data_IF_171213157949
#
_entry.id   IF_171213157949
#
_cell.length_a   1.000
_cell.length_b   1.000
_cell.length_c   1.000
_cell.angle_alpha   90.00
_cell.angle_beta   90.00
_cell.angle_gamma   90.00
#
_symmetry.space_group_name_H-M   'P 1'
#
loop_
_entity.id
_entity.type
_entity.pdbx_description
1 polymer ?
#
# COMPACT_ATOMS: atom_id res chain seq x y z
N UNK A 1 5.52 -23.78 1.55
CA UNK A 1 5.59 -22.51 0.90
C UNK A 1 3.89 -21.55 1.66
N UNK A 2 4.86 -20.66 2.34
CA UNK A 2 4.27 -19.47 3.23
C UNK A 2 3.07 -18.71 1.72
N UNK A 3 2.41 -18.72 2.57
CA UNK A 3 0.88 -17.85 2.19
C UNK A 3 0.86 -16.39 2.47
N UNK A 4 0.47 -15.25 2.07
CA UNK A 4 -0.67 -14.69 2.33
C UNK A 4 -1.39 -14.55 2.88
N UNK A 5 -2.03 -14.58 4.45
CA UNK A 5 -3.92 -14.96 5.29
C UNK A 5 -4.47 -13.98 4.75
N UNK A 6 -3.60 -12.18 5.12
CA UNK A 6 -4.33 -11.48 5.60
C UNK A 6 -3.36 -10.32 4.85
N UNK A 7 -4.42 -8.70 4.89
CA UNK A 7 -3.93 -7.64 4.42
C UNK A 7 -4.66 -7.01 5.17
N UNK A 8 -4.06 -6.00 6.16
CA UNK A 8 -4.49 -5.41 7.22
C UNK A 8 -4.38 -3.56 6.57
N UNK A 9 -5.10 -2.75 6.76
CA UNK A 9 -4.53 -1.61 6.51
C UNK A 9 -5.10 -0.38 7.86
N UNK A 10 -4.20 0.32 7.67
CA UNK A 10 -4.42 1.28 8.99
C UNK A 10 -4.13 2.88 8.59
N UNK A 11 -5.73 3.46 8.48
CA UNK A 11 -5.36 5.19 8.32
C UNK A 11 -4.65 6.02 9.34
N UNK A 12 -3.46 5.93 9.55
CA UNK A 12 -1.80 6.80 10.34
C UNK A 12 -2.12 7.99 10.05
N UNK A 13 -2.51 9.17 10.94
CA UNK A 13 -2.42 10.56 9.90
C UNK A 13 -1.67 11.16 11.76
N UNK A 14 -0.60 12.34 11.60
CA UNK A 14 -0.19 12.65 12.87
C UNK A 14 -0.09 14.12 12.54
N UNK A 15 -0.09 14.98 13.56
CA UNK A 15 -0.41 15.88 13.60
C UNK A 15 0.78 17.19 13.75
N UNK A 16 1.40 17.33 12.33
CA UNK A 16 2.72 17.74 12.14
C UNK A 16 2.96 19.36 11.91
N UNK A 17 1.05 19.40 11.38
CA UNK A 17 0.35 21.15 11.27
C UNK A 17 0.19 21.30 12.40
N UNK A 18 0.71 21.31 13.41
CA UNK A 18 0.79 21.99 15.02
C UNK A 18 2.16 22.72 15.13
N UNK A 19 2.87 22.48 14.46
CA UNK A 19 4.23 23.12 14.55
C UNK A 19 4.70 23.45 13.15
N UNK A 20 3.77 23.16 12.12
CA UNK A 20 3.98 23.53 10.74
C UNK A 20 5.29 22.74 9.88
N UNK A 21 5.76 21.43 10.52
CA UNK A 21 6.90 20.36 10.43
C UNK A 21 6.21 19.95 9.20
N UNK A 22 7.19 20.32 7.86
CA UNK A 22 7.14 19.77 6.45
C UNK A 22 6.45 21.13 5.67
N UNK A 23 6.08 22.15 6.68
CA UNK A 23 5.24 23.30 5.40
C UNK A 23 6.16 23.81 4.30
N UNK A 24 5.26 24.34 3.13
CA UNK A 24 6.09 24.99 1.59
C UNK A 24 5.21 25.74 1.15
N UNK A 25 5.44 25.82 -0.23
CA UNK A 25 5.10 26.90 -0.37
C UNK A 25 3.39 26.74 -1.23
N UNK A 26 3.52 25.39 -1.52
CA UNK A 26 2.67 24.46 -2.41
C UNK A 26 1.60 23.90 -0.90
N UNK A 27 1.92 23.56 -0.16
CA UNK A 27 1.63 22.39 1.18
C UNK A 27 1.76 23.01 2.32
N UNK A 28 0.80 24.28 3.03
CA UNK A 28 1.33 25.21 4.29
C UNK A 28 0.38 24.56 5.19
N UNK A 29 -0.20 23.21 5.63
CA UNK A 29 -0.31 23.13 7.02
C UNK A 29 -0.30 21.45 6.55
N UNK A 30 0.59 20.56 6.23
CA UNK A 30 0.42 19.17 6.19
C UNK A 30 0.56 18.26 7.27
N UNK A 31 -0.32 17.38 7.14
CA UNK A 31 -0.70 16.48 8.78
C UNK A 31 0.10 14.88 7.71
N UNK A 32 1.20 14.68 8.15
CA UNK A 32 1.84 13.82 7.60
C UNK A 32 0.99 12.06 8.27
N UNK A 33 0.75 11.51 7.06
CA UNK A 33 -0.04 10.50 7.35
C UNK A 33 0.62 9.38 6.12
N UNK A 34 0.14 8.11 6.59
CA UNK A 34 0.44 7.01 6.08
C UNK A 34 -0.65 6.25 6.33
N UNK A 35 -0.81 5.21 4.56
CA UNK A 35 -1.56 4.39 4.62
C UNK A 35 -0.98 3.15 4.37
N UNK A 36 -0.99 2.85 5.81
CA UNK A 36 -0.35 1.80 6.45
C UNK A 36 -0.64 0.43 6.13
N UNK A 37 0.04 -0.52 5.30
CA UNK A 37 -0.46 -1.76 5.39
C UNK A 37 0.34 -2.93 6.15
N UNK A 38 -0.24 -4.27 6.58
CA UNK A 38 0.63 -5.39 7.01
C UNK A 38 -0.39 -6.28 5.99
N UNK A 39 0.94 -7.39 5.91
CA UNK A 39 0.72 -8.91 5.18
C UNK A 39 0.30 -9.93 6.40
N UNK A 40 -0.18 -10.25 6.42
CA UNK A 40 -0.06 -11.67 7.56
C UNK A 40 0.46 -12.47 6.93
N UNK A 41 0.91 -13.54 7.21
CA UNK A 41 1.31 -14.86 6.57
C UNK A 41 0.64 -16.04 7.57
N UNK A 42 0.58 -17.20 6.59
CA UNK A 42 0.25 -18.36 7.56
C UNK A 42 1.66 -19.06 8.48
N UNK A 43 2.80 -18.12 8.42
CA UNK A 43 3.76 -18.45 9.47
C UNK A 43 3.15 -16.82 10.78
N UNK A 44 3.04 -17.01 12.00
CA UNK A 44 2.68 -15.90 12.99
C UNK A 44 3.97 -15.32 12.83
N UNK A 45 5.22 -15.32 13.00
CA UNK A 45 6.45 -14.81 12.95
C UNK A 45 6.68 -13.84 11.69
N UNK A 46 6.29 -14.08 10.43
CA UNK A 46 6.50 -13.49 9.09
C UNK A 46 5.42 -12.56 9.02
N UNK A 47 5.59 -10.89 8.37
CA UNK A 47 4.53 -10.18 8.55
C UNK A 47 5.53 -9.02 7.58
N UNK A 48 4.99 -8.93 6.50
CA UNK A 48 5.30 -7.61 5.35
C UNK A 48 4.77 -6.61 5.68
N UNK A 49 5.42 -5.54 5.69
CA UNK A 49 4.93 -4.14 6.34
C UNK A 49 5.37 -2.95 4.99
N UNK A 50 4.22 -2.29 4.87
CA UNK A 50 4.46 -1.68 4.02
C UNK A 50 3.31 -0.34 4.23
N UNK A 51 3.63 0.53 3.62
CA UNK A 51 2.91 2.13 3.31
C UNK A 51 3.03 2.83 2.36
N UNK A 52 2.11 3.86 1.78
CA UNK A 52 2.32 5.20 0.61
C UNK A 52 2.19 6.04 2.21
N UNK A 53 2.91 7.11 1.39
CA UNK A 53 2.62 8.75 2.15
C UNK A 53 1.77 9.83 1.76
N UNK A 54 1.26 10.08 2.63
CA UNK A 54 -0.02 11.47 2.30
C UNK A 54 0.14 12.35 3.40
N UNK A 55 -0.04 13.60 3.36
CA UNK A 55 -0.04 14.75 3.97
C UNK A 55 -1.68 14.98 4.56
N UNK A 56 -2.36 14.36 4.97
CA UNK A 56 -3.36 14.33 5.54
C UNK A 56 -4.79 13.98 4.97
N UNK A 57 -5.86 14.60 4.36
CA UNK A 57 -7.01 14.63 3.86
C UNK A 57 -6.52 13.58 2.39
N UNK A 58 -7.55 12.93 2.26
CA UNK A 58 -6.85 11.65 0.96
C UNK A 58 -6.11 11.05 1.89
N UNK A 59 -5.83 10.79 2.77
CA UNK A 59 -5.30 9.19 3.10
C UNK A 59 -6.37 8.13 2.90
N UNK A 60 -7.49 8.30 3.73
CA UNK A 60 -8.45 7.46 3.48
C UNK A 60 -8.67 6.68 1.84
N UNK A 61 -8.77 7.95 1.07
CA UNK A 61 -9.04 7.31 -0.16
C UNK A 61 -7.31 6.07 -0.87
N UNK A 62 -6.15 6.23 -0.33
CA UNK A 62 -5.22 5.28 -0.69
C UNK A 62 -5.41 4.17 0.27
N UNK A 63 -6.16 4.13 2.09
CA UNK A 63 -6.28 3.02 2.24
C UNK A 63 -7.54 2.32 1.92
N UNK A 64 -8.54 2.64 1.18
CA UNK A 64 -9.81 1.83 0.62
C UNK A 64 -8.78 1.90 -0.88
N UNK A 65 -8.22 2.24 -1.50
CA UNK A 65 -6.81 1.69 -3.09
C UNK A 65 -5.95 0.83 -2.34
N UNK A 66 -5.81 0.39 -1.15
CA UNK A 66 -5.05 -0.46 -0.90
C UNK A 66 -6.03 -1.88 -0.43
N UNK A 67 -7.19 -1.58 0.08
CA UNK A 67 -8.30 -2.57 0.24
C UNK A 67 -8.80 -3.02 -0.93
N UNK A 68 -8.48 -2.50 -2.26
CA UNK A 68 -9.19 -2.99 -2.99
C UNK A 68 -8.43 -3.84 -4.19
N UNK A 69 -7.17 -4.22 -3.58
CA UNK A 69 -5.94 -5.00 -3.96
C UNK A 69 -5.88 -6.26 -3.19
N UNK A 70 -7.19 -6.14 -2.08
CA UNK A 70 -6.84 -7.62 -1.23
C UNK A 70 -6.86 -8.80 -2.23
N UNK A 71 -7.92 -8.67 -3.04
CA UNK A 71 -7.84 -10.28 -4.11
C UNK A 71 -6.80 -9.90 -5.14
N UNK A 72 -5.83 -9.05 -5.15
CA UNK A 72 -5.10 -9.85 -6.19
C UNK A 72 -3.74 -10.24 -4.66
N UNK A 73 -3.90 -10.00 -3.65
CA UNK A 73 -2.64 -10.07 -2.76
C UNK A 73 -2.96 -11.52 -1.92
N UNK A 74 -4.06 -11.59 -1.46
CA UNK A 74 -4.10 -12.74 -0.20
C UNK A 74 -4.31 -13.99 -1.10
N UNK A 75 -3.51 -15.04 -0.33
CA UNK A 75 -3.83 -16.31 -0.76
C UNK A 75 -2.47 -16.54 -2.06
N UNK A 76 -1.73 -15.36 -2.18
CA UNK A 76 -0.69 -15.65 -3.12
C UNK A 76 0.21 -16.35 -2.25
N UNK A 77 0.89 -17.63 -2.76
CA UNK A 77 2.32 -18.32 -2.39
C UNK A 77 3.57 -16.97 -2.08
N UNK A 78 4.40 -17.00 -1.35
CA UNK A 78 5.35 -16.33 -1.49
C UNK A 78 6.47 -17.06 -2.42
N UNK A 79 6.73 -18.08 -2.61
CA UNK A 79 7.18 -18.73 -3.51
C UNK A 79 7.23 -18.92 -4.80
N UNK A 80 5.92 -18.37 -5.28
CA UNK A 80 5.72 -18.02 -6.50
C UNK A 80 5.76 -16.65 -6.96
N UNK A 81 5.84 -15.59 -5.91
CA UNK A 81 6.16 -14.16 -6.19
C UNK A 81 7.71 -14.48 -5.82
N UNK A 82 8.63 -14.68 -5.26
CA UNK A 82 10.17 -14.99 -5.38
C UNK A 82 10.47 -15.16 -6.66
N UNK A 83 9.93 -16.67 -7.30
CA UNK A 83 10.90 -16.90 -8.23
C UNK A 83 10.51 -16.10 -9.67
N UNK A 84 9.58 -15.13 -9.25
CA UNK A 84 9.05 -14.34 -10.79
C UNK A 84 8.89 -12.71 -9.71
N UNK A 85 9.39 -12.08 -9.56
CA UNK A 85 9.15 -10.73 -8.91
C UNK A 85 8.39 -9.85 -10.18
N UNK A 86 8.55 -9.77 -11.11
CA UNK A 86 7.74 -9.43 -12.68
C UNK A 86 6.75 -9.91 -12.63
N UNK A 87 6.57 -11.18 -12.53
CA UNK A 87 5.02 -11.50 -12.71
C UNK A 87 4.42 -11.10 -11.57
N UNK A 88 4.30 -10.96 -10.79
CA UNK A 88 3.94 -10.71 -9.64
C UNK A 88 3.34 -8.96 -9.79
N UNK A 89 4.80 -8.14 -10.06
CA UNK A 89 4.17 -6.92 -10.50
C UNK A 89 3.12 -6.53 -11.46
N UNK A 90 3.43 -7.42 -12.74
CA UNK A 90 2.44 -7.54 -13.61
C UNK A 90 0.83 -7.92 -12.89
N UNK A 91 0.20 -9.04 -12.39
CA UNK A 91 -0.36 -9.66 -11.83
C UNK A 91 -1.02 -8.27 -10.91
N UNK A 92 -0.24 -7.29 -10.13
CA UNK A 92 -1.05 -6.72 -9.56
C UNK A 92 -1.25 -5.19 -9.87
N UNK A 93 -0.71 -5.03 -11.34
CA UNK A 93 -1.01 -3.62 -11.60
C UNK A 93 -1.43 -4.08 -13.19
N UNK A 94 -1.94 -5.65 -13.58
CA UNK A 94 -2.47 -5.55 -14.94
C UNK A 94 -4.09 -6.01 -14.67
N UNK A 95 -4.61 -5.96 -13.33
CA UNK A 95 -6.03 -5.78 -13.45
C UNK A 95 -6.59 -4.39 -14.05
N UNK A 96 -7.29 -4.73 -15.42
CA UNK A 96 -8.00 -3.40 -16.28
C UNK A 96 -8.76 -2.50 -15.65
N UNK A 97 -9.61 -3.17 -14.85
CA UNK A 97 -10.45 -2.35 -13.82
C UNK A 97 -10.15 -1.57 -13.12
N UNK A 98 -8.87 -1.82 -12.18
CA UNK A 98 -8.46 -0.84 -11.56
C UNK A 98 -7.52 -0.33 -12.16
N UNK A 99 -6.74 -0.78 -12.95
CA UNK A 99 -5.69 0.50 -13.98
C UNK A 99 -6.59 1.50 -14.81
N UNK A 100 -7.68 1.11 -14.64
CA UNK A 100 -8.59 2.57 -14.84
C UNK A 100 -9.34 3.93 -14.38
N UNK A 101 -8.73 3.17 -12.92
CA UNK A 101 -8.42 4.60 -12.13
C UNK A 101 -6.60 5.25 -11.84
N UNK A 102 -6.51 4.71 -12.71
CA UNK A 102 -4.70 5.29 -12.93
C UNK A 102 -4.38 6.14 -14.71
N UNK A 103 -3.85 4.71 -15.57
CA UNK A 103 -2.80 3.93 -14.96
C UNK A 103 -2.05 4.25 -14.48
N UNK A 104 -1.33 3.48 -13.62
CA UNK A 104 0.09 3.72 -12.77
C UNK A 104 0.32 5.07 -12.79
N UNK A 105 -0.33 5.49 -12.11
CA UNK A 105 -0.31 6.87 -10.98
C UNK A 105 -1.65 7.04 -10.23
N UNK A 106 -1.46 8.18 -9.40
CA UNK A 106 -2.55 8.71 -8.53
C UNK A 106 -2.54 7.53 -7.23
N UNK A 107 -3.62 7.69 -6.74
CA UNK A 107 -3.89 6.66 -5.80
C UNK A 107 -4.02 5.56 -5.34
N UNK A 108 -4.54 4.99 -7.04
CA UNK A 108 -4.17 3.31 -7.17
C UNK A 108 -2.96 2.85 -7.35
N UNK A 109 -1.65 3.44 -8.06
CA UNK A 109 -0.50 3.44 -7.67
C UNK A 109 0.10 3.66 -6.63
N UNK A 110 -0.10 4.35 -5.69
CA UNK A 110 0.46 4.62 -4.69
C UNK A 110 -0.16 3.39 -3.39
N UNK A 111 -1.17 2.81 -3.61
CA UNK A 111 -2.06 1.90 -3.39
C UNK A 111 -0.57 0.17 -3.39
N UNK A 112 -0.74 0.45 -4.65
CA UNK A 112 0.30 -0.82 -5.40
C UNK A 112 1.26 -0.48 -4.91
N UNK A 113 2.11 0.52 -4.65
CA UNK A 113 3.69 0.85 -4.45
C UNK A 113 3.28 0.23 -2.87
N UNK A 114 2.45 0.75 -1.67
CA UNK A 114 2.28 -0.05 -0.46
C UNK A 114 2.41 -1.46 -0.66
N UNK A 115 1.26 -2.04 -1.06
CA UNK A 115 1.43 -3.83 -1.25
C UNK A 115 2.74 -4.25 -1.90
N UNK A 116 3.38 -3.67 -2.92
CA UNK A 116 4.69 -4.51 -3.29
C UNK A 116 5.46 -4.41 -2.46
N UNK A 117 5.92 -2.85 -1.80
CA UNK A 117 6.97 -2.94 -0.95
C UNK A 117 6.58 -4.08 0.33
N UNK A 118 5.61 -3.89 0.68
CA UNK A 118 5.15 -4.81 2.32
C UNK A 118 5.19 -6.44 1.46
N UNK A 119 5.18 -6.91 0.27
CA UNK A 119 5.80 -8.12 -0.15
C UNK A 119 7.14 -7.89 -0.09
N UNK A 120 8.52 -7.16 -0.26
CA UNK A 120 9.74 -6.80 -0.28
C UNK A 120 9.98 -7.19 0.85
N UNK A 121 9.50 -6.83 2.34
CA UNK A 121 9.76 -6.97 3.50
C UNK A 121 9.51 -7.81 4.20
#
# INVERSE_FOLDING_TARGET
>A
MTRITDLRVFDLRFPTSQSLDGSDAMNPDPDYSAAYVILDTDVPSLKGHGLTFTIGRGNEICCAAIEALRHLVVGLDLDWVKQDPGRFWHHVTGDSQLRWIGPDKGAMHLAVGAAVNAVWD
#
